data_IF_056881169810
#
_entry.id   IF_056881169810
#
_cell.length_a   1.000
_cell.length_b   1.000
_cell.length_c   1.000
_cell.angle_alpha   90.00
_cell.angle_beta   90.00
_cell.angle_gamma   90.00
#
_symmetry.space_group_name_H-M   'P 1'
#
loop_
_entity.id
_entity.type
_entity.pdbx_description
1 polymer ?
#
# COMPACT_ATOMS: atom_id res chain seq x y z
N UNK A 1 -3.41 16.34 -4.88
CA UNK A 1 -3.93 15.08 -4.71
C UNK A 1 -4.84 14.87 -5.34
N UNK A 2 -5.01 13.79 -6.70
CA UNK A 2 -6.02 13.81 -7.29
C UNK A 2 -6.45 11.97 -7.50
N UNK A 3 -7.48 11.52 -7.78
CA UNK A 3 -7.86 9.97 -8.24
C UNK A 3 -8.19 9.95 -9.57
N UNK A 4 -7.39 9.28 -10.14
CA UNK A 4 -7.55 8.58 -11.52
C UNK A 4 -7.90 6.53 -11.54
N UNK A 5 -8.97 6.63 -13.07
CA UNK A 5 -9.40 5.04 -12.97
C UNK A 5 -8.08 4.25 -13.85
N UNK A 6 -7.81 3.53 -12.62
CA UNK A 6 -6.99 2.34 -13.54
C UNK A 6 -7.50 2.02 -14.70
N UNK A 7 -7.02 1.53 -15.44
CA UNK A 7 -8.21 0.78 -16.73
C UNK A 7 -7.75 -0.97 -16.86
N UNK A 8 -6.56 -1.20 -15.91
CA UNK A 8 -6.19 -2.69 -15.45
C UNK A 8 -6.82 -3.04 -14.58
N UNK A 9 -6.93 -2.90 -13.38
CA UNK A 9 -7.71 -3.80 -12.23
C UNK A 9 -9.35 -2.54 -12.30
N UNK A 10 -9.34 -1.70 -12.52
CA UNK A 10 -10.61 -0.53 -12.79
C UNK A 10 -11.12 -0.09 -11.20
N UNK A 11 -9.85 0.21 -10.24
CA UNK A 11 -9.83 0.78 -9.01
C UNK A 11 -9.34 2.56 -9.21
N UNK A 12 -9.69 2.89 -8.23
CA UNK A 12 -9.40 4.74 -8.33
C UNK A 12 -7.90 4.62 -7.64
N UNK A 13 -6.90 5.22 -8.08
CA UNK A 13 -5.56 5.16 -7.68
C UNK A 13 -5.62 6.65 -7.52
N UNK A 14 -5.37 7.14 -6.72
CA UNK A 14 -4.74 8.47 -5.88
C UNK A 14 -3.65 8.78 -6.07
N UNK A 15 -3.17 9.89 -6.95
CA UNK A 15 -1.47 10.34 -7.56
C UNK A 15 -1.57 11.77 -6.53
N UNK A 16 0.05 11.84 -6.43
CA UNK A 16 -0.04 13.04 -6.71
C UNK A 16 0.68 14.00 -7.43
N UNK A 17 0.93 15.33 -7.41
CA UNK A 17 0.65 16.21 -8.96
C UNK A 17 1.91 16.03 -9.81
N UNK A 18 3.02 15.79 -9.01
CA UNK A 18 4.68 15.08 -10.04
C UNK A 18 4.35 14.01 -10.85
N UNK A 19 3.49 12.53 -10.22
CA UNK A 19 3.16 11.38 -11.23
C UNK A 19 2.90 11.82 -12.23
N UNK A 20 3.73 11.68 -13.33
CA UNK A 20 3.63 11.55 -15.20
C UNK A 20 3.00 10.19 -15.71
N UNK A 21 3.03 9.38 -15.42
CA UNK A 21 2.41 8.19 -15.48
C UNK A 21 1.80 6.89 -14.48
N UNK A 22 0.90 6.36 -14.85
CA UNK A 22 0.07 5.50 -13.91
C UNK A 22 1.23 4.08 -13.04
N UNK A 23 1.23 4.46 -11.47
CA UNK A 23 2.53 3.17 -11.41
C UNK A 23 2.24 2.39 -10.53
N UNK A 24 2.50 1.35 -10.42
CA UNK A 24 2.19 0.14 -10.02
C UNK A 24 1.88 0.18 -8.50
N UNK A 25 0.69 -0.18 -7.59
CA UNK A 25 -0.28 -0.19 -6.85
C UNK A 25 -0.43 -1.48 -6.25
N UNK A 26 -0.67 -1.66 -4.76
CA UNK A 26 -1.61 -2.65 -4.52
C UNK A 26 -2.92 -2.76 -4.88
N UNK A 27 -3.52 -3.72 -4.88
CA UNK A 27 -4.61 -4.54 -4.76
C UNK A 27 -5.11 -5.23 -3.77
N UNK A 28 -5.89 -4.63 -2.86
CA UNK A 28 -6.94 -5.45 -1.72
C UNK A 28 -7.59 -6.43 -1.84
N UNK A 29 -7.80 -7.85 -1.56
CA UNK A 29 -8.73 -8.84 -2.05
C UNK A 29 -9.76 -8.14 -1.50
N UNK A 30 -9.22 -7.60 -0.33
CA UNK A 30 -10.76 -7.58 1.10
C UNK A 30 -10.45 -6.05 1.68
N UNK A 31 -11.12 -4.84 1.59
CA UNK A 31 -10.73 -3.81 2.64
C UNK A 31 -10.32 -3.92 4.34
N UNK A 32 -10.41 -5.14 4.46
CA UNK A 32 -9.86 -5.87 5.80
C UNK A 32 -8.59 -7.03 6.14
N UNK A 33 -8.35 -7.25 5.29
CA UNK A 33 -7.14 -7.95 4.95
C UNK A 33 -5.52 -6.94 3.97
N UNK A 34 -5.59 -6.10 5.10
CA UNK A 34 -4.38 -5.22 4.34
C UNK A 34 -2.75 -6.19 4.12
N UNK A 35 -2.54 -6.99 4.21
CA UNK A 35 -1.47 -7.86 4.65
C UNK A 35 -1.11 -8.83 3.60
N UNK A 36 -2.17 -9.04 2.55
CA UNK A 36 -2.09 -9.70 1.61
C UNK A 36 -2.58 -9.01 0.06
N UNK A 37 -1.73 -7.79 -0.02
CA UNK A 37 -2.07 -7.17 -1.41
C UNK A 37 -1.59 -7.90 -2.37
N UNK A 38 -2.43 -8.05 -3.40
CA UNK A 38 -1.95 -8.33 -4.76
C UNK A 38 -1.42 -7.13 -5.62
N UNK A 39 -0.44 -7.10 -6.24
CA UNK A 39 0.43 -5.76 -7.27
C UNK A 39 -0.63 -6.05 -8.61
N UNK A 40 -1.16 -4.87 -8.79
CA UNK A 40 -0.85 -4.09 -9.92
C UNK A 40 -0.07 -3.89 -10.67
N UNK A 41 0.74 -4.11 -12.26
CA UNK A 41 1.57 -3.27 -12.57
C UNK A 41 0.97 -2.20 -12.92
N UNK A 42 -0.13 -1.52 -12.56
CA UNK A 42 -0.56 -0.31 -13.84
C UNK A 42 -0.59 -0.66 -14.95
N UNK A 43 -1.51 0.17 -15.80
CA UNK A 43 -1.16 0.13 -17.48
C UNK A 43 0.70 0.66 -17.87
N UNK A 44 0.92 1.79 -16.94
CA UNK A 44 1.68 2.86 -17.43
C UNK A 44 1.74 4.21 -18.12
N UNK A 45 0.14 3.79 -18.61
CA UNK A 45 -0.27 4.71 -19.14
C UNK A 45 0.02 6.50 -18.76
N UNK A 46 0.70 7.49 -19.72
CA UNK A 46 0.57 9.03 -18.75
C UNK A 46 -0.71 9.42 -18.17
N UNK A 47 -0.76 9.77 -17.36
CA UNK A 47 -1.51 10.46 -16.04
C UNK A 47 -3.04 11.12 -16.58
N UNK A 48 -1.87 12.49 -17.68
CA UNK A 48 -3.39 13.42 -18.23
C UNK A 48 -4.48 12.20 -19.00
N UNK A 49 -3.82 11.54 -19.85
CA UNK A 49 -4.66 10.30 -20.56
C UNK A 49 -5.94 9.29 -19.48
N UNK A 50 -5.93 9.72 -18.46
CA UNK A 50 -6.60 9.00 -17.47
C UNK A 50 -8.19 9.38 -17.41
N UNK A 51 -8.99 9.33 -16.98
CA UNK A 51 -10.50 9.51 -16.82
C UNK A 51 -10.12 9.89 -14.81
N UNK A 52 -9.82 10.81 -14.63
CA UNK A 52 -9.93 11.91 -13.30
C UNK A 52 -11.50 11.30 -12.64
N UNK A 53 -11.04 10.90 -11.42
CA UNK A 53 -12.25 10.18 -10.85
C UNK A 53 -12.84 11.37 -9.96
N UNK A 54 -14.03 11.67 -10.20
CA UNK A 54 -15.33 13.08 -9.56
C UNK A 54 -14.88 12.28 -8.03
N UNK A 55 -14.29 12.66 -7.15
CA UNK A 55 -14.34 11.82 -5.50
C UNK A 55 -15.62 12.74 -5.21
N UNK A 56 -16.79 11.70 -4.83
CA UNK A 56 -17.60 12.29 -4.19
C UNK A 56 -17.36 13.23 -2.81
N UNK A 57 -17.84 14.51 -2.82
CA UNK A 57 -17.51 15.09 -2.33
C UNK A 57 -17.34 14.57 -0.38
N UNK A 58 -15.84 14.81 -0.35
CA UNK A 58 -15.42 14.07 0.81
C UNK A 58 -16.31 13.87 2.05
N UNK A 59 -17.16 12.64 1.90
CA UNK A 59 -18.02 12.29 2.92
C UNK A 59 -17.25 12.86 4.18
N UNK A 60 -17.26 13.85 4.44
CA UNK A 60 -17.02 14.21 5.65
C UNK A 60 -17.40 13.68 6.58
N UNK A 61 -16.35 12.71 7.64
CA UNK A 61 -16.51 11.49 8.73
C UNK A 61 -17.14 12.54 9.78
N UNK A 62 -18.12 12.45 10.41
CA UNK A 62 -18.78 12.84 11.53
C UNK A 62 -18.05 13.42 12.27
N UNK A 63 -17.48 14.49 12.55
CA UNK A 63 -16.44 15.03 13.40
C UNK A 63 -15.41 14.65 12.67
N UNK A 64 -14.19 15.02 12.48
CA UNK A 64 -12.44 14.91 12.51
C UNK A 64 -12.34 15.02 14.35
N UNK A 65 -13.08 15.60 14.94
CA UNK A 65 -13.11 15.69 16.63
C UNK A 65 -12.77 14.06 17.30
N UNK A 66 -13.71 13.82 16.75
CA UNK A 66 -14.15 12.44 17.42
C UNK A 66 -12.98 11.25 17.61
N UNK A 67 -12.05 10.91 16.20
CA UNK A 67 -11.36 10.26 15.40
C UNK A 67 -10.30 10.50 16.27
N UNK A 68 -9.73 11.64 16.44
CA UNK A 68 -8.54 12.60 17.58
C UNK A 68 -8.32 11.99 18.41
N UNK A 69 -10.02 12.02 19.36
CA UNK A 69 -9.71 11.63 20.77
C UNK A 69 -9.44 9.65 21.20
N UNK A 70 -8.67 9.22 21.10
CA UNK A 70 -8.61 7.83 21.86
C UNK A 70 -9.15 7.79 23.04
N UNK A 71 -9.95 6.61 23.07
CA UNK A 71 -10.40 6.18 23.66
C UNK A 71 -9.95 6.15 25.24
N UNK A 72 -10.65 6.30 26.31
CA UNK A 72 -9.98 6.63 28.02
C UNK A 72 -9.53 5.28 27.97
N UNK A 73 -8.61 5.25 28.60
CA UNK A 73 -7.45 3.99 28.76
C UNK A 73 -7.22 3.15 27.75
N UNK A 74 -7.10 3.64 26.23
CA UNK A 74 -6.64 3.02 25.41
C UNK A 74 -5.00 4.02 24.99
N UNK A 75 -4.15 2.64 25.31
CA UNK A 75 -2.56 3.67 24.94
C UNK A 75 -2.00 2.93 23.91
N UNK A 76 -2.14 3.59 22.47
CA UNK A 76 -1.78 3.40 21.21
C UNK A 76 -0.75 2.48 21.21
N UNK A 77 0.35 2.83 22.21
CA UNK A 77 2.13 2.51 22.14
C UNK A 77 2.04 0.83 22.91
N UNK A 78 1.13 0.57 23.28
CA UNK A 78 0.93 -0.66 24.24
C UNK A 78 0.12 -2.13 23.53
N UNK A 79 -0.24 -1.67 22.33
CA UNK A 79 -1.29 -2.94 21.53
C UNK A 79 -0.55 -3.70 20.83
N UNK A 80 -0.76 -4.73 20.70
CA UNK A 80 0.27 -6.14 21.09
C UNK A 80 0.70 -5.90 19.08
N UNK A 81 0.66 -5.19 18.22
CA UNK A 81 1.20 -4.42 17.16
C UNK A 81 2.09 -3.44 17.07
N UNK A 82 2.53 -2.61 18.37
CA UNK A 82 2.81 -1.81 18.56
C UNK A 82 4.80 -1.75 19.01
N UNK A 83 5.47 -1.14 18.63
CA UNK A 83 6.59 -1.45 18.71
C UNK A 83 7.33 -1.18 19.79
N UNK A 84 6.67 -1.06 21.41
CA UNK A 84 6.70 -0.43 22.61
C UNK A 84 7.50 -1.62 23.15
N UNK A 85 7.32 -2.85 22.94
CA UNK A 85 8.13 -4.00 23.28
C UNK A 85 9.59 -4.05 22.70
N UNK A 86 10.41 -3.76 23.73
CA UNK A 86 12.16 -3.76 23.37
C UNK A 86 12.63 -4.43 22.94
N UNK A 87 12.90 -4.18 21.45
CA UNK A 87 13.44 -5.42 20.50
C UNK A 87 14.43 -6.13 21.07
N UNK A 88 14.38 -7.70 21.89
CA UNK A 88 15.35 -8.50 22.18
C UNK A 88 15.92 -8.56 20.93
N UNK A 89 17.74 -8.61 20.45
CA UNK A 89 18.10 -9.22 19.60
C UNK A 89 17.63 -10.68 19.08
N UNK A 90 16.96 -10.92 18.24
CA UNK A 90 16.88 -12.21 17.73
C UNK A 90 18.34 -12.71 17.05
N UNK A 91 18.86 -13.90 17.86
CA UNK A 91 20.33 -14.43 17.36
C UNK A 91 19.45 -15.43 16.60
N UNK A 92 20.04 -14.82 15.29
CA UNK A 92 19.73 -15.70 14.06
C UNK A 92 21.37 -16.55 14.18
N UNK A 93 20.92 -17.79 14.68
CA UNK A 93 21.74 -19.21 14.65
C UNK A 93 22.03 -18.84 12.83
N UNK A 94 23.07 -18.39 11.80
CA UNK A 94 23.37 -18.46 10.90
C UNK A 94 23.28 -19.63 10.09
N UNK A 95 21.77 -19.83 9.66
CA UNK A 95 21.32 -20.24 8.61
C UNK A 95 21.47 -19.71 7.20
N UNK A 96 23.10 -19.84 6.52
CA UNK A 96 23.07 -19.03 5.33
C UNK A 96 22.31 -19.50 4.61
N UNK A 97 21.23 -18.52 4.03
CA UNK A 97 20.41 -18.85 2.27
C UNK A 97 21.59 -19.19 1.58
N UNK A 98 21.44 -20.73 1.22
CA UNK A 98 21.85 -20.48 -0.22
C UNK A 98 20.63 -19.83 -1.12
N UNK A 99 21.18 -19.10 -2.01
CA UNK A 99 20.36 -18.25 -2.45
C UNK A 99 20.36 -18.84 -4.07
N UNK A 100 19.35 -20.01 -4.48
CA UNK A 100 19.29 -20.59 -5.53
C UNK A 100 19.58 -19.07 -6.95
N UNK A 101 20.58 -19.92 -7.97
CA UNK A 101 21.06 -18.87 -8.65
C UNK A 101 19.88 -18.47 -10.03
N UNK A 102 19.03 -17.63 -9.63
CA UNK A 102 18.08 -17.75 -10.54
C UNK A 102 18.77 -16.29 -11.54
N UNK A 103 19.39 -16.74 -12.42
CA UNK A 103 19.79 -16.12 -13.24
C UNK A 103 20.52 -16.48 -14.20
N UNK A 104 20.21 -17.91 -15.35
CA UNK A 104 21.04 -17.87 -16.60
C UNK A 104 20.09 -18.54 -17.05
N UNK A 105 18.79 -18.24 -17.41
CA UNK A 105 18.10 -19.35 -18.62
C UNK A 105 16.98 -17.96 -19.46
N UNK A 106 17.58 -16.54 -19.75
CA UNK A 106 17.04 -15.90 -20.88
C UNK A 106 17.93 -15.36 -21.59
N UNK A 107 18.56 -16.24 -21.95
CA UNK A 107 19.61 -15.80 -23.01
C UNK A 107 20.01 -16.81 -24.32
N UNK A 108 19.40 -17.14 -25.50
CA UNK A 108 19.65 -17.98 -26.26
C UNK A 108 18.06 -18.52 -26.50
N UNK A 109 17.24 -18.06 -27.23
CA UNK A 109 16.46 -18.37 -28.37
C UNK A 109 16.83 -17.61 -28.83
#
# INVERSE_FOLDING_TARGET
MFRVHCPECRRPIALVADEERLPLHALLPTAWNPFAPAICPGSGAPTDDLAEVDSPEESRPAGFDALFKLPTGLDWRTQPFSHAVAHRPVRVAAVVPLIPEQRRRLIRR
#
